data_IF_806733430625
#
_entry.id   IF_806733430625
#
_cell.length_a   1.000
_cell.length_b   1.000
_cell.length_c   1.000
_cell.angle_alpha   90.00
_cell.angle_beta   90.00
_cell.angle_gamma   90.00
#
_symmetry.space_group_name_H-M   'P 1'
#
loop_
_entity.id
_entity.type
_entity.pdbx_description
1 polymer ?
#
# COMPACT_ATOMS: atom_id res chain seq x y z
N UNK A 1 23.72 -47.94 -52.90
CA UNK A 1 24.45 -46.84 -52.72
C UNK A 1 23.41 -45.23 -52.32
N UNK A 2 22.01 -45.32 -52.73
CA UNK A 2 21.37 -44.22 -52.81
C UNK A 2 20.71 -44.16 -51.29
N UNK A 3 20.44 -44.90 -50.49
CA UNK A 3 19.76 -45.08 -49.26
C UNK A 3 20.69 -44.32 -47.97
N UNK A 4 21.76 -44.71 -48.44
CA UNK A 4 23.50 -44.61 -47.23
C UNK A 4 23.61 -43.00 -47.87
N UNK A 5 23.57 -42.48 -48.81
CA UNK A 5 23.27 -41.11 -49.38
C UNK A 5 22.02 -39.93 -48.62
N UNK A 6 20.98 -40.96 -48.72
CA UNK A 6 19.87 -40.06 -48.21
C UNK A 6 20.01 -40.19 -47.04
N UNK A 7 20.11 -41.29 -46.52
CA UNK A 7 20.49 -41.25 -44.33
C UNK A 7 21.37 -40.39 -44.38
N UNK A 8 22.68 -39.86 -45.16
CA UNK A 8 23.57 -38.90 -44.51
C UNK A 8 22.80 -37.40 -45.04
N UNK A 9 21.90 -37.16 -45.31
CA UNK A 9 21.46 -35.55 -45.83
C UNK A 9 20.69 -35.66 -44.61
N UNK A 10 20.08 -36.55 -44.14
CA UNK A 10 18.77 -36.48 -43.75
C UNK A 10 19.24 -36.48 -41.92
N UNK A 11 20.18 -37.45 -41.96
CA UNK A 11 20.97 -36.78 -40.29
C UNK A 11 21.61 -35.46 -40.25
N UNK A 12 22.35 -34.90 -41.43
CA UNK A 12 23.14 -33.36 -41.70
C UNK A 12 21.62 -32.42 -41.78
N UNK A 13 20.33 -32.85 -41.81
CA UNK A 13 19.22 -32.16 -41.71
C UNK A 13 18.88 -31.76 -40.26
N UNK A 14 18.51 -32.75 -39.73
CA UNK A 14 17.99 -32.79 -37.98
C UNK A 14 19.53 -32.43 -37.22
N UNK A 15 20.42 -32.33 -37.77
CA UNK A 15 22.01 -31.71 -36.77
C UNK A 15 21.65 -29.85 -36.88
N UNK A 16 21.56 -29.76 -38.01
CA UNK A 16 20.93 -27.89 -38.06
C UNK A 16 19.88 -27.75 -37.79
N UNK A 17 18.55 -28.51 -37.69
CA UNK A 17 17.71 -28.19 -36.75
C UNK A 17 17.81 -28.25 -35.28
N UNK A 18 18.81 -29.37 -35.09
CA UNK A 18 18.80 -28.98 -33.55
C UNK A 18 19.94 -27.86 -33.25
N UNK A 19 20.63 -27.77 -33.87
CA UNK A 19 21.80 -26.50 -33.55
C UNK A 19 20.61 -24.85 -33.82
N UNK A 20 20.16 -24.82 -34.71
CA UNK A 20 19.32 -23.69 -34.90
C UNK A 20 18.17 -23.50 -33.34
N UNK A 21 17.76 -24.82 -33.13
CA UNK A 21 16.61 -24.58 -31.92
C UNK A 21 17.84 -24.27 -30.47
N UNK A 22 18.91 -24.50 -30.66
CA UNK A 22 19.87 -24.55 -29.42
C UNK A 22 20.15 -22.99 -29.90
N UNK A 23 20.57 -22.29 -31.13
CA UNK A 23 20.22 -21.18 -30.93
C UNK A 23 19.42 -20.12 -31.14
N UNK A 24 18.30 -20.08 -30.88
CA UNK A 24 17.21 -19.42 -30.73
C UNK A 24 17.00 -19.53 -29.03
N UNK A 25 16.93 -20.64 -28.55
CA UNK A 25 17.05 -20.76 -27.08
C UNK A 25 18.25 -19.88 -26.48
N UNK A 26 19.13 -20.32 -26.66
CA UNK A 26 20.28 -18.87 -25.87
C UNK A 26 19.85 -17.82 -26.42
N UNK A 27 19.29 -17.18 -27.58
CA UNK A 27 19.38 -16.04 -28.33
C UNK A 27 18.11 -15.43 -27.05
N UNK A 28 16.94 -16.43 -26.90
CA UNK A 28 15.76 -16.14 -26.39
C UNK A 28 16.35 -16.00 -24.84
N UNK A 29 17.20 -16.30 -24.02
CA UNK A 29 17.89 -16.56 -22.91
C UNK A 29 18.73 -15.04 -22.65
N UNK A 30 19.31 -14.98 -24.04
CA UNK A 30 20.14 -13.25 -23.86
C UNK A 30 19.30 -12.25 -23.80
N UNK A 31 18.06 -11.84 -24.40
CA UNK A 31 17.36 -10.94 -25.11
C UNK A 31 16.37 -10.67 -23.93
N UNK A 32 15.80 -11.89 -23.00
CA UNK A 32 15.08 -11.90 -21.64
C UNK A 32 16.12 -11.38 -20.39
N UNK A 33 17.20 -11.84 -20.57
CA UNK A 33 17.99 -11.99 -19.43
C UNK A 33 17.81 -12.23 -18.26
N UNK A 34 17.41 -13.67 -18.97
CA UNK A 34 16.66 -14.47 -17.76
C UNK A 34 17.58 -16.10 -17.84
N UNK A 35 17.49 -16.67 -17.20
CA UNK A 35 17.90 -18.22 -17.62
C UNK A 35 16.64 -19.25 -17.89
N UNK A 36 15.64 -18.95 -16.86
CA UNK A 36 14.65 -19.48 -17.00
C UNK A 36 13.37 -18.66 -17.46
N UNK A 37 13.38 -19.22 -18.95
CA UNK A 37 11.82 -18.14 -19.65
C UNK A 37 10.41 -19.40 -19.90
N UNK A 38 10.62 -19.90 -19.71
CA UNK A 38 9.19 -21.17 -19.43
C UNK A 38 9.70 -22.40 -17.91
N UNK A 39 8.21 -22.79 -17.98
CA UNK A 39 8.78 -24.07 -16.72
C UNK A 39 8.74 -25.39 -17.13
N UNK A 40 9.13 -25.18 -18.91
CA UNK A 40 9.50 -26.68 -19.43
C UNK A 40 11.09 -26.40 -19.13
N UNK A 41 11.76 -25.36 -19.06
CA UNK A 41 13.35 -25.17 -19.12
C UNK A 41 13.81 -25.88 -17.87
N UNK A 42 13.37 -25.46 -16.73
CA UNK A 42 13.19 -25.90 -15.25
C UNK A 42 12.26 -26.30 -14.57
N UNK A 43 11.42 -26.90 -14.13
CA UNK A 43 10.44 -26.65 -13.19
C UNK A 43 10.52 -26.91 -12.27
N UNK A 44 11.30 -27.14 -11.39
CA UNK A 44 11.89 -26.54 -10.01
C UNK A 44 12.37 -25.19 -9.75
N UNK A 45 13.18 -24.67 -10.90
CA UNK A 45 13.26 -23.46 -10.82
C UNK A 45 12.46 -22.57 -11.01
N UNK A 46 11.37 -22.69 -11.98
CA UNK A 46 10.55 -22.23 -12.22
C UNK A 46 9.29 -21.90 -11.10
N UNK A 47 8.83 -23.19 -10.22
CA UNK A 47 8.48 -23.48 -9.41
C UNK A 47 8.86 -22.27 -8.16
N UNK A 48 10.10 -22.31 -7.50
CA UNK A 48 11.26 -21.30 -6.84
C UNK A 48 10.53 -20.21 -6.90
N UNK A 49 11.16 -19.58 -8.08
CA UNK A 49 10.74 -18.31 -9.23
C UNK A 49 9.78 -17.68 -8.82
N UNK A 50 8.46 -18.41 -9.36
CA UNK A 50 7.21 -18.36 -9.01
C UNK A 50 7.01 -17.56 -7.20
N UNK A 51 7.54 -18.71 -6.35
CA UNK A 51 7.53 -18.54 -5.05
C UNK A 51 7.72 -17.07 -4.49
N UNK A 52 9.00 -17.14 -4.96
CA UNK A 52 9.49 -15.94 -4.63
C UNK A 52 9.10 -14.43 -4.94
N UNK A 53 8.42 -14.27 -6.37
CA UNK A 53 7.62 -13.13 -7.22
C UNK A 53 6.29 -13.35 -6.15
N UNK A 54 5.82 -13.97 -5.34
CA UNK A 54 4.67 -14.49 -4.72
C UNK A 54 5.02 -13.53 -3.19
N UNK A 55 6.39 -13.95 -3.29
CA UNK A 55 6.72 -13.62 -1.70
C UNK A 55 7.07 -11.92 -1.58
N UNK A 56 7.61 -11.63 -2.72
CA UNK A 56 8.05 -10.44 -2.97
C UNK A 56 6.63 -9.39 -3.27
N UNK A 57 5.57 -9.92 -4.08
CA UNK A 57 4.05 -9.25 -3.93
C UNK A 57 3.63 -9.06 -2.46
N UNK A 58 3.54 -10.02 -1.83
CA UNK A 58 3.03 -10.27 -0.63
C UNK A 58 3.79 -9.26 0.36
N UNK A 59 4.98 -8.61 0.37
CA UNK A 59 6.10 -7.95 1.37
C UNK A 59 5.70 -6.56 0.59
N UNK A 60 5.44 -6.47 -0.84
CA UNK A 60 4.83 -5.15 -1.67
C UNK A 60 3.75 -4.59 -0.99
N UNK A 61 2.65 -5.66 -0.59
CA UNK A 61 1.50 -5.67 -0.32
C UNK A 61 1.11 -4.88 1.06
N UNK A 62 2.29 -5.64 2.19
CA UNK A 62 2.84 -5.43 3.71
C UNK A 62 3.03 -3.63 3.80
N UNK A 63 3.48 -3.69 2.48
CA UNK A 63 4.36 -2.33 2.94
C UNK A 63 3.75 -1.50 2.67
N UNK A 64 2.43 -1.83 1.57
CA UNK A 64 1.28 -1.00 1.56
C UNK A 64 0.00 -0.87 2.24
N UNK A 65 -0.37 -1.46 3.38
CA UNK A 65 -0.71 -2.22 4.19
C UNK A 65 0.00 -0.92 5.14
N UNK A 66 1.27 -1.36 5.61
CA UNK A 66 1.63 -0.30 6.84
C UNK A 66 1.54 1.13 6.68
N UNK A 67 1.97 1.48 5.41
CA UNK A 67 1.81 2.81 4.82
C UNK A 67 -0.33 3.19 5.20
N UNK A 68 -0.87 2.69 4.65
CA UNK A 68 -2.34 2.96 4.91
C UNK A 68 -2.26 2.96 6.81
N UNK A 69 -2.07 1.96 7.63
CA UNK A 69 -1.98 2.15 8.96
C UNK A 69 -1.63 3.25 9.22
N UNK A 70 -0.01 3.70 9.02
CA UNK A 70 0.28 4.92 9.12
C UNK A 70 -0.20 6.06 9.63
N UNK A 71 -1.15 6.36 7.76
CA UNK A 71 -1.91 7.63 7.37
C UNK A 71 -3.18 7.65 8.16
N UNK A 72 -3.50 6.72 8.41
CA UNK A 72 -4.76 6.44 9.59
C UNK A 72 -4.06 6.75 11.19
N UNK A 73 -3.44 6.55 11.38
CA UNK A 73 -2.74 6.82 12.95
C UNK A 73 -2.43 8.22 13.00
N UNK A 74 -1.78 8.50 11.79
CA UNK A 74 -1.08 10.53 12.16
C UNK A 74 -2.28 10.91 12.31
N UNK A 75 -3.68 10.68 11.06
CA UNK A 75 -4.75 11.27 11.09
C UNK A 75 -5.75 11.15 12.57
N UNK A 76 -5.90 9.94 12.99
CA UNK A 76 -6.22 9.80 14.41
C UNK A 76 -4.89 10.89 15.51
N UNK A 77 -4.31 10.90 15.29
CA UNK A 77 -3.35 11.25 16.18
C UNK A 77 -3.36 13.07 15.99
N UNK A 78 -3.66 13.63 15.16
CA UNK A 78 -3.74 15.20 15.00
C UNK A 78 -5.13 15.34 15.15
N UNK A 79 -6.27 14.53 15.30
CA UNK A 79 -7.75 14.65 15.22
C UNK A 79 -8.10 14.51 17.02
N UNK A 80 -7.25 14.09 17.74
CA UNK A 80 -7.30 13.86 19.05
C UNK A 80 -6.37 15.11 19.83
N UNK A 81 -5.35 15.24 18.96
CA UNK A 81 -4.54 16.61 19.48
C UNK A 81 -5.69 18.00 19.09
N UNK A 82 -6.20 18.04 18.11
CA UNK A 82 -6.79 19.07 17.90
C UNK A 82 -8.16 19.00 19.02
N UNK A 83 -8.70 18.14 19.46
CA UNK A 83 -9.92 17.37 20.47
C UNK A 83 -9.56 17.95 21.80
N UNK A 84 -8.22 17.60 22.52
CA UNK A 84 -7.91 18.13 23.30
C UNK A 84 -7.71 19.36 23.81
N UNK A 85 -7.18 20.19 22.21
CA UNK A 85 -6.94 21.75 22.35
C UNK A 85 -8.15 22.47 22.47
N UNK A 86 -9.13 21.83 21.89
CA UNK A 86 -10.48 22.10 22.30
C UNK A 86 -11.45 22.24 23.25
N UNK A 87 -10.92 21.37 24.61
CA UNK A 87 -11.41 20.45 25.63
C UNK A 87 -10.84 21.63 26.58
N UNK A 88 -9.21 21.97 26.22
CA UNK A 88 -8.76 23.01 26.94
C UNK A 88 -9.12 24.23 27.22
N UNK A 89 -9.53 24.91 25.75
CA UNK A 89 -10.10 26.08 25.72
C UNK A 89 -11.37 26.00 26.33
N UNK A 90 -12.77 25.46 26.32
CA UNK A 90 -13.50 25.07 26.76
C UNK A 90 -13.23 25.34 28.54
N UNK A 91 -12.41 24.53 28.91
CA UNK A 91 -12.20 24.89 30.49
C UNK A 91 -11.86 25.71 30.61
N UNK A 92 -10.74 26.28 29.72
CA UNK A 92 -9.95 28.09 30.39
C UNK A 92 -11.29 29.09 30.52
N UNK A 93 -12.05 28.90 28.92
CA UNK A 93 -13.43 29.49 29.21
C UNK A 93 -14.26 29.75 30.65
N UNK A 94 -14.55 28.64 30.96
CA UNK A 94 -15.25 27.93 32.27
C UNK A 94 -14.63 28.59 33.71
N UNK A 95 -13.28 28.72 33.27
CA UNK A 95 -12.74 29.04 34.60
C UNK A 95 -12.78 30.98 34.88
N UNK A 96 -12.15 31.16 33.60
CA UNK A 96 -12.62 32.36 33.64
C UNK A 96 -13.85 33.34 33.69
N UNK A 97 -15.04 32.82 33.36
CA UNK A 97 -16.37 33.19 33.73
C UNK A 97 -16.87 32.43 34.73
N UNK A 98 -16.25 31.79 35.53
CA UNK A 98 -16.34 31.48 36.95
C UNK A 98 -16.12 32.33 37.97
N UNK A 99 -15.59 33.66 38.01
CA UNK A 99 -14.85 34.26 38.27
C UNK A 99 -16.54 35.11 38.80
N UNK A 100 -16.32 35.67 40.05
CA UNK A 100 -17.67 36.78 40.59
C UNK A 100 -18.13 38.02 39.72
N UNK A 101 -16.68 38.94 39.37
CA UNK A 101 -16.38 39.92 38.49
C UNK A 101 -17.37 39.76 37.16
N UNK A 102 -17.28 38.52 36.70
CA UNK A 102 -17.68 38.85 35.24
C UNK A 102 -19.38 39.10 35.12
N UNK A 103 -19.92 39.85 33.98
CA UNK A 103 -21.23 40.05 34.27
C UNK A 103 -21.95 39.03 32.95
N UNK A 104 -23.47 39.00 33.53
CA UNK A 104 -24.29 38.10 32.79
C UNK A 104 -24.14 38.21 31.25
N UNK A 105 -24.10 39.17 30.99
CA UNK A 105 -23.90 39.31 29.31
C UNK A 105 -22.85 38.37 28.78
N UNK A 106 -21.40 39.04 29.42
CA UNK A 106 -20.30 38.50 29.03
C UNK A 106 -20.39 36.84 29.68
N UNK A 107 -20.91 36.42 30.23
CA UNK A 107 -21.09 34.80 30.59
C UNK A 107 -22.20 34.09 29.27
N UNK A 108 -23.18 35.03 29.11
CA UNK A 108 -24.04 34.07 27.87
C UNK A 108 -22.91 34.33 26.47
N UNK A 109 -22.05 35.33 26.19
CA UNK A 109 -21.27 35.12 24.62
C UNK A 109 -20.29 34.45 24.96
N UNK A 110 -19.70 34.15 26.19
CA UNK A 110 -18.74 32.90 26.55
C UNK A 110 -19.77 31.44 26.15
N UNK A 111 -20.82 31.46 26.66
CA UNK A 111 -21.66 30.09 26.75
C UNK A 111 -22.14 29.92 25.00
N UNK A 112 -21.77 30.47 24.24
CA UNK A 112 -22.15 30.58 22.79
C UNK A 112 -21.01 30.26 22.01
N UNK A 113 -19.46 30.68 22.84
CA UNK A 113 -18.65 30.20 22.33
C UNK A 113 -17.99 28.47 22.51
N UNK A 114 -18.40 28.07 23.92
CA UNK A 114 -18.23 27.32 24.32
C UNK A 114 -19.79 26.42 23.34
N UNK A 115 -20.43 26.42 23.08
CA UNK A 115 -21.13 25.84 21.80
C UNK A 115 -20.94 25.66 20.71
N UNK A 116 -19.99 26.52 20.07
CA UNK A 116 -18.93 26.58 18.74
C UNK A 116 -17.79 25.29 18.93
N UNK A 117 -16.95 25.34 20.17
CA UNK A 117 -16.30 24.43 20.66
C UNK A 117 -16.75 23.07 20.69
N UNK A 118 -17.57 23.03 21.13
CA UNK A 118 -18.74 21.48 21.15
C UNK A 118 -18.78 21.01 19.65
N UNK A 119 -19.56 21.99 18.85
CA UNK A 119 -19.80 21.90 17.39
C UNK A 119 -18.64 21.14 16.66
N UNK A 120 -17.30 22.01 16.81
CA UNK A 120 -16.19 21.59 16.35
C UNK A 120 -15.34 20.40 16.83
N UNK A 121 -15.57 19.96 18.00
CA UNK A 121 -15.27 18.74 18.74
C UNK A 121 -15.96 17.43 18.13
N UNK A 122 -17.94 17.28 17.52
CA UNK A 122 -18.22 17.28 17.12
C UNK A 122 -17.85 16.71 15.67
N UNK A 123 -17.51 17.71 14.80
CA UNK A 123 -16.95 17.41 13.81
C UNK A 123 -15.40 16.81 13.55
N UNK A 124 -14.77 16.89 14.76
CA UNK A 124 -13.71 15.96 14.89
C UNK A 124 -13.84 15.01 14.72
N UNK A 125 -14.62 14.46 15.60
CA UNK A 125 -15.18 13.19 15.66
C UNK A 125 -15.90 12.38 15.13
N UNK A 126 -16.17 12.66 13.64
CA UNK A 126 -16.42 12.65 12.66
C UNK A 126 -15.79 12.57 11.58
N UNK A 127 -13.99 13.13 11.85
CA UNK A 127 -12.93 12.90 10.82
C UNK A 127 -12.82 11.39 10.26
N UNK A 128 -12.80 11.87 8.60
CA UNK A 128 -12.61 10.20 7.89
C UNK A 128 -11.40 10.50 7.03
N UNK A 129 -10.76 8.95 6.86
CA UNK A 129 -9.56 8.80 6.03
C UNK A 129 -9.76 7.40 5.34
N UNK A 130 -9.99 7.90 4.22
CA UNK A 130 -10.08 6.96 2.94
C UNK A 130 -11.87 6.58 2.57
N UNK A 131 -12.54 7.39 3.07
CA UNK A 131 -13.87 7.19 3.10
C UNK A 131 -14.19 6.32 4.17
N UNK A 132 -13.80 6.10 5.67
CA UNK A 132 -14.63 5.71 6.69
C UNK A 132 -13.78 6.19 7.59
N UNK A 133 -14.77 6.77 8.77
CA UNK A 133 -14.78 7.21 9.87
C UNK A 133 -13.60 6.59 10.72
N UNK A 134 -13.00 7.71 11.39
CA UNK A 134 -11.38 7.20 12.87
C UNK A 134 -12.11 7.14 13.55
N UNK A 135 -12.78 7.45 14.25
CA UNK A 135 -13.28 7.42 15.90
C UNK A 135 -14.35 6.86 15.85
N UNK A 136 -15.27 7.00 14.69
CA UNK A 136 -16.62 6.49 15.16
C UNK A 136 -17.52 6.70 14.02
N UNK A 137 -18.46 5.58 13.68
CA UNK A 137 -19.93 5.62 13.81
C UNK A 137 -20.20 5.71 15.20
#
# INVERSE_FOLDING_TARGET
>A
MRIATSTLFDGLERRIQQLTEGLNTVTEKLASQKTINRPSDNPLGAASAIGYRNLLSQVAQYGRNLNTGKSWMDSSESALSQSQDVVIRAKEIAIQMANASQSAATRSNMATEVGHLLDQAVSLGNSQVGGKYIFSG
#
